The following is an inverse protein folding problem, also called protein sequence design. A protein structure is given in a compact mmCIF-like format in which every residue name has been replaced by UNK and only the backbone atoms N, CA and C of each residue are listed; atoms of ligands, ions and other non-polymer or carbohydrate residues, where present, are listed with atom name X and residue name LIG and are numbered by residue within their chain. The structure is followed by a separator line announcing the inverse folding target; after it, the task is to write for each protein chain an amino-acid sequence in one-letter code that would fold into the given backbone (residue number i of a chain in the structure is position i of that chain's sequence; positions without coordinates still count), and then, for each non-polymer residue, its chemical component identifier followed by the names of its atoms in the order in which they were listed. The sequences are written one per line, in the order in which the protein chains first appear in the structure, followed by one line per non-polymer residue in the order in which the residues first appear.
data_IF_949782710419
#
_entry.id   IF_949782710419
#
_cell.length_a   1.000
_cell.length_b   1.000
_cell.length_c   1.000
_cell.angle_alpha   90.00
_cell.angle_beta   90.00
_cell.angle_gamma   90.00
#
_symmetry.space_group_name_H-M   'P 1'
#
loop_
_entity.id
_entity.type
_entity.pdbx_description
1 polymer ?
#
# COMPACT_ATOMS: atom_id res chain seq x y z
N UNK A 1 12.33 18.37 -48.97
CA UNK A 1 12.12 17.86 -47.35
C UNK A 1 11.13 17.85 -46.64
N UNK A 2 9.66 18.62 -47.51
CA UNK A 2 8.07 18.55 -46.80
C UNK A 2 7.81 17.17 -46.64
N UNK A 3 7.89 16.09 -47.89
CA UNK A 3 7.63 14.94 -47.94
C UNK A 3 7.45 14.17 -46.46
N UNK A 4 8.43 13.72 -45.97
CA UNK A 4 8.58 13.49 -44.65
C UNK A 4 8.44 14.19 -43.84
N UNK A 5 7.92 15.46 -43.11
CA UNK A 5 7.54 16.10 -42.59
C UNK A 5 6.22 15.56 -42.86
N UNK A 6 5.29 15.81 -43.85
CA UNK A 6 4.11 15.46 -44.27
C UNK A 6 3.42 14.25 -43.36
N UNK A 7 4.33 13.09 -43.80
CA UNK A 7 4.42 11.91 -43.45
C UNK A 7 4.44 11.41 -41.87
N UNK A 8 5.59 12.34 -41.13
CA UNK A 8 5.37 12.16 -39.93
C UNK A 8 4.36 12.71 -39.16
N UNK A 9 3.64 13.79 -39.31
CA UNK A 9 2.20 14.83 -39.23
C UNK A 9 0.96 13.46 -39.53
N UNK A 10 1.26 13.20 -40.59
CA UNK A 10 0.19 12.07 -41.08
C UNK A 10 0.11 11.13 -39.63
N UNK A 11 0.99 10.30 -39.87
CA UNK A 11 1.24 9.39 -38.84
C UNK A 11 1.43 9.54 -37.39
N UNK A 12 1.67 10.70 -36.91
CA UNK A 12 1.07 11.19 -35.22
C UNK A 12 0.27 11.28 -35.14
N UNK A 13 -0.72 11.83 -36.20
CA UNK A 13 -2.62 12.18 -35.85
C UNK A 13 -2.99 10.74 -36.09
N UNK A 14 -2.65 9.82 -36.75
CA UNK A 14 -3.52 8.26 -36.63
C UNK A 14 -3.58 7.92 -35.28
N UNK A 15 -1.64 8.33 -34.94
CA UNK A 15 -1.76 7.27 -33.62
C UNK A 15 -2.52 8.21 -32.52
N UNK A 16 -2.39 9.54 -32.39
CA UNK A 16 -3.29 10.31 -31.22
C UNK A 16 -4.76 9.98 -31.37
N UNK A 17 -5.56 9.82 -32.65
CA UNK A 17 -6.40 9.18 -32.83
C UNK A 17 -7.02 7.64 -32.34
N UNK A 18 -5.67 6.87 -32.44
CA UNK A 18 -5.77 5.32 -31.37
C UNK A 18 -5.74 5.39 -30.65
N UNK A 19 -4.80 6.26 -29.91
CA UNK A 19 -4.93 6.94 -28.45
C UNK A 19 -6.54 6.76 -27.80
N UNK A 20 -6.80 8.10 -28.26
CA UNK A 20 -8.28 8.89 -28.11
C UNK A 20 -9.34 7.81 -27.97
N UNK A 21 -9.54 6.88 -29.03
CA UNK A 21 -10.22 5.71 -29.64
C UNK A 21 -10.08 4.76 -28.43
N UNK A 22 -8.76 4.42 -28.05
CA UNK A 22 -8.78 3.18 -26.71
C UNK A 22 -9.24 4.22 -25.92
N UNK A 23 -8.67 5.29 -25.40
CA UNK A 23 -9.24 6.04 -23.95
C UNK A 23 -10.82 5.84 -24.02
N UNK A 24 -11.53 6.34 -24.96
CA UNK A 24 -13.15 5.96 -25.11
C UNK A 24 -13.74 4.69 -25.10
N UNK A 25 -12.81 3.53 -25.14
CA UNK A 25 -13.38 2.01 -25.34
C UNK A 25 -12.48 1.38 -23.43
N UNK A 26 -11.59 2.02 -23.17
CA UNK A 26 -10.81 1.31 -21.88
C UNK A 26 -11.35 2.66 -20.99
N UNK A 27 -12.75 2.22 -20.48
CA UNK A 27 -12.50 2.77 -19.36
C UNK A 27 -11.97 2.31 -17.91
N UNK A 28 -10.93 3.16 -17.73
CA UNK A 28 -10.03 3.52 -16.55
C UNK A 28 -10.83 4.07 -15.84
N UNK A 29 -11.08 3.44 -14.66
CA UNK A 29 -11.69 4.20 -13.91
C UNK A 29 -10.67 5.03 -13.22
N UNK A 30 -10.84 6.59 -14.04
CA UNK A 30 -10.16 7.76 -13.16
C UNK A 30 -11.19 7.64 -11.59
N UNK A 31 -10.08 7.55 -10.64
CA UNK A 31 -11.35 7.73 -9.35
C UNK A 31 -11.97 7.37 -8.49
N UNK A 32 -12.21 6.21 -8.44
CA UNK A 32 -13.77 5.80 -6.86
C UNK A 32 -13.42 4.28 -6.50
N UNK A 33 -13.68 3.80 -5.31
CA UNK A 33 -13.16 2.63 -5.11
C UNK A 33 -14.05 1.63 -5.14
N UNK A 34 -13.45 0.68 -5.19
CA UNK A 34 -14.56 -1.19 -5.16
C UNK A 34 -14.45 -2.05 -5.98
N UNK A 35 -13.24 -2.83 -6.47
CA UNK A 35 -13.80 -4.34 -6.79
C UNK A 35 -13.98 -4.68 -5.70
N UNK A 36 -15.56 -5.27 -5.25
CA UNK A 36 -15.45 -6.81 -4.51
C UNK A 36 -15.66 -7.88 -4.93
N UNK A 37 -15.00 -8.92 -4.71
CA UNK A 37 -14.29 -9.91 -4.90
C UNK A 37 -15.43 -10.82 -3.42
N UNK A 38 -16.60 -11.75 -4.00
CA UNK A 38 -17.31 -11.90 -2.48
C UNK A 38 -16.45 -13.30 -2.32
N UNK A 39 -15.38 -13.06 -1.44
CA UNK A 39 -15.25 -13.74 -0.45
C UNK A 39 -15.54 -13.60 1.30
N UNK A 40 -16.39 -13.83 2.01
CA UNK A 40 -16.21 -13.38 3.26
C UNK A 40 -15.55 -12.89 4.03
N UNK A 41 -15.78 -10.94 3.90
CA UNK A 41 -15.38 -10.06 4.66
C UNK A 41 -15.70 -9.99 4.95
N UNK A 42 -15.73 -10.22 6.92
CA UNK A 42 -16.43 -10.12 8.17
C UNK A 42 -16.50 -8.12 8.17
N UNK A 43 -17.00 -7.65 8.66
CA UNK A 43 -17.35 -6.40 8.85
C UNK A 43 -16.27 -5.69 9.73
N UNK A 44 -15.84 -6.47 10.37
CA UNK A 44 -14.75 -5.98 11.55
C UNK A 44 -13.41 -5.14 10.78
N UNK A 45 -13.23 -6.05 9.46
CA UNK A 45 -11.90 -5.27 8.56
C UNK A 45 -12.14 -3.79 7.99
N UNK A 46 -13.31 -3.67 7.65
CA UNK A 46 -13.60 -1.86 7.13
C UNK A 46 -13.05 -1.03 8.70
N UNK A 47 -13.59 -1.77 9.67
CA UNK A 47 -13.42 -1.12 10.67
C UNK A 47 -11.72 -0.83 11.04
N UNK A 48 -10.62 -1.53 10.92
CA UNK A 48 -9.26 -0.86 11.08
C UNK A 48 -8.81 -0.21 10.32
N UNK A 49 -9.11 -0.35 8.57
CA UNK A 49 -8.68 0.62 7.55
C UNK A 49 -9.12 1.66 8.15
N UNK A 50 -10.15 2.11 8.44
CA UNK A 50 -11.03 3.14 8.55
C UNK A 50 -10.40 4.29 9.94
N UNK A 51 -10.32 2.84 11.28
CA UNK A 51 -9.87 3.87 12.00
C UNK A 51 -8.28 4.04 11.90
N UNK A 52 -7.26 3.11 11.31
CA UNK A 52 -6.14 3.67 11.09
C UNK A 52 -5.87 5.03 9.67
N UNK A 53 -6.65 5.18 9.45
CA UNK A 53 -7.22 6.41 8.14
C UNK A 53 -7.30 7.62 8.93
N UNK A 54 -8.11 7.49 9.73
CA UNK A 54 -8.43 8.67 11.25
C UNK A 54 -7.60 8.94 11.56
N UNK A 55 -6.38 8.35 12.32
CA UNK A 55 -4.95 7.99 13.00
C UNK A 55 -4.01 8.70 12.38
N UNK A 56 -4.62 8.95 10.95
CA UNK A 56 -2.92 8.85 9.90
C UNK A 56 -3.38 10.39 10.06
N UNK A 57 -4.58 10.73 9.55
CA UNK A 57 -5.35 12.15 9.20
C UNK A 57 -5.42 13.09 10.09
N UNK A 58 -5.43 12.40 11.34
CA UNK A 58 -5.81 13.59 12.90
C UNK A 58 -4.08 13.95 12.89
N UNK A 59 -3.09 13.01 12.72
CA UNK A 59 -1.49 13.18 12.68
C UNK A 59 -0.99 13.76 11.57
N UNK A 60 -1.82 14.74 10.95
CA UNK A 60 -1.70 15.46 9.03
C UNK A 60 -0.89 14.60 8.61
N UNK A 61 -0.93 13.21 8.12
CA UNK A 61 -0.39 12.85 7.13
C UNK A 61 -1.94 12.29 6.35
N UNK A 62 -1.43 13.01 5.18
CA UNK A 62 -2.56 13.02 4.45
C UNK A 62 -2.17 11.81 3.32
N UNK A 63 -1.32 11.98 2.83
CA UNK A 63 -0.29 11.11 1.80
C UNK A 63 -0.12 9.16 2.09
N UNK A 64 -1.24 8.62 1.87
CA UNK A 64 -0.99 7.17 2.32
C UNK A 64 -2.26 6.10 1.81
N UNK A 65 -1.71 5.41 0.95
CA UNK A 65 -2.31 3.97 0.74
C UNK A 65 -2.43 2.75 1.49
N UNK A 66 -3.33 1.85 1.98
CA UNK A 66 -3.53 0.49 1.96
C UNK A 66 -3.47 -0.67 1.38
N UNK A 67 -2.50 -1.35 1.53
CA UNK A 67 -2.34 -2.55 0.40
C UNK A 67 -2.90 -3.75 0.90
N UNK A 68 -3.65 -4.65 0.23
CA UNK A 68 -3.73 -5.61 0.36
C UNK A 68 -3.06 -7.04 0.37
N UNK A 69 -2.47 -8.01 0.65
CA UNK A 69 -1.89 -8.61 0.03
C UNK A 69 -2.08 -10.37 0.31
N UNK A 70 -1.64 -11.27 0.17
CA UNK A 70 -2.12 -12.73 0.09
C UNK A 70 -1.31 -13.35 1.44
N UNK A 71 -1.99 -13.83 1.71
CA UNK A 71 -1.88 -14.60 2.95
C UNK A 71 -0.34 -15.16 3.50
N UNK A 72 0.30 -15.76 2.42
CA UNK A 72 1.68 -16.23 2.40
C UNK A 72 2.58 -14.71 2.10
N UNK A 73 2.57 -14.04 2.10
CA UNK A 73 3.05 -12.90 1.98
C UNK A 73 4.59 -12.68 2.50
N UNK A 74 4.48 -12.74 3.84
CA UNK A 74 5.60 -13.51 4.39
C UNK A 74 6.79 -14.57 4.24
N UNK A 75 5.92 -15.49 3.32
CA UNK A 75 7.12 -16.43 2.10
C UNK A 75 7.82 -15.63 1.32
N UNK A 76 7.49 -14.78 0.49
CA UNK A 76 8.05 -14.49 -0.32
C UNK A 76 9.31 -14.35 -0.04
N UNK A 77 10.40 -13.69 -1.66
CA UNK A 77 11.65 -12.91 -1.65
C UNK A 77 10.78 -11.70 -1.76
N UNK A 78 12.12 -10.46 -1.18
CA UNK A 78 11.79 -9.25 -0.57
C UNK A 78 11.84 -8.52 -1.81
N UNK A 79 12.24 -9.10 -3.02
CA UNK A 79 12.28 -8.43 -4.05
C UNK A 79 10.82 -8.06 -4.71
N UNK A 80 9.78 -9.33 -4.69
CA UNK A 80 8.18 -9.64 -4.69
C UNK A 80 7.64 -8.59 -3.92
N UNK A 81 7.90 -8.54 -2.70
CA UNK A 81 7.74 -7.61 -1.74
C UNK A 81 7.60 -6.57 -2.32
N UNK A 82 8.70 -6.01 -1.77
CA UNK A 82 8.72 -4.34 -2.89
C UNK A 82 8.12 -4.37 -4.12
N UNK A 83 8.06 -5.39 -4.81
CA UNK A 83 7.20 -4.93 -6.37
C UNK A 83 6.12 -4.74 -5.75
N UNK A 84 4.66 -5.75 -5.15
CA UNK A 84 3.76 -6.01 -4.30
C UNK A 84 3.34 -4.45 -4.10
N UNK A 85 4.44 -4.26 -2.72
CA UNK A 85 4.17 -2.72 -2.16
C UNK A 85 4.14 -1.34 -2.78
N UNK A 86 5.14 -1.55 -4.21
CA UNK A 86 5.71 -0.41 -5.26
C UNK A 86 6.70 0.48 -4.20
N UNK A 87 7.72 -0.33 -2.80
CA UNK A 87 8.54 0.48 -2.43
C UNK A 87 9.94 0.73 -3.36
N UNK A 88 10.36 1.53 -3.36
CA UNK A 88 11.68 2.26 -4.33
C UNK A 88 12.72 1.14 -3.72
N UNK A 89 13.35 0.66 -2.64
CA UNK A 89 13.77 -0.48 -2.59
C UNK A 89 13.26 -1.50 -1.51
N UNK A 90 14.25 -2.16 -1.60
CA UNK A 90 14.14 -3.89 -0.33
C UNK A 90 14.35 -2.77 1.14
N UNK A 91 14.92 -2.04 1.00
CA UNK A 91 15.10 -1.53 2.58
C UNK A 91 14.51 -0.11 2.72
N UNK A 92 13.36 -0.17 2.10
CA UNK A 92 11.98 0.90 2.47
C UNK A 92 11.00 -0.17 3.25
N UNK A 93 11.14 -1.42 2.64
CA UNK A 93 10.41 -2.84 3.64
C UNK A 93 10.56 -2.70 5.07
N UNK A 94 9.30 -1.83 5.70
CA UNK A 94 9.58 -1.92 7.39
C UNK A 94 8.15 -3.04 7.66
N UNK A 95 8.65 -3.45 8.61
CA UNK A 95 8.04 -4.40 9.57
C UNK A 95 7.74 -3.88 11.20
N UNK A 96 6.50 -3.85 11.68
CA UNK A 96 6.11 -3.72 13.11
C UNK A 96 6.19 -5.06 13.70
N UNK A 97 6.48 -5.25 14.76
CA UNK A 97 6.17 -6.67 15.59
C UNK A 97 6.46 -5.68 17.23
N UNK A 98 5.08 -6.69 17.26
CA UNK A 98 4.67 -6.96 18.89
C UNK A 98 5.28 -7.90 19.74
N UNK A 99 6.36 -7.60 20.75
CA UNK A 99 7.14 -8.64 21.18
C UNK A 99 6.30 -8.25 22.87
N UNK A 100 6.83 -9.53 23.64
CA UNK A 100 6.23 -9.27 24.94
C UNK A 100 7.34 -9.14 26.26
N UNK A 101 7.57 -8.63 27.13
CA UNK A 101 8.73 -8.21 27.80
C UNK A 101 8.70 -9.34 29.10
N UNK A 102 8.94 -10.14 29.08
CA UNK A 102 9.81 -11.32 29.88
C UNK A 102 10.12 -10.84 31.35
N UNK A 103 10.50 -9.17 31.32
CA UNK A 103 11.31 -9.15 32.71
C UNK A 103 10.40 -8.24 33.33
N UNK A 104 9.04 -7.49 32.23
CA UNK A 104 8.40 -6.84 33.32
C UNK A 104 7.95 -7.40 34.65
N UNK A 105 7.92 -6.18 35.72
CA UNK A 105 7.33 -6.99 36.77
C UNK A 105 6.09 -7.66 36.72
N UNK A 106 5.84 -8.64 37.56
CA UNK A 106 4.44 -8.94 37.45
C UNK A 106 3.20 -8.29 37.96
N UNK A 107 3.07 -7.20 38.56
CA UNK A 107 2.21 -6.22 38.93
C UNK A 107 2.22 -5.10 37.06
N UNK A 108 3.10 -5.69 36.56
CA UNK A 108 2.65 -4.60 35.39
C UNK A 108 2.02 -5.70 34.34
N UNK A 109 0.75 -5.06 34.16
CA UNK A 109 0.28 -6.30 32.85
C UNK A 109 -0.19 -5.49 31.78
N UNK A 110 0.59 -3.95 31.18
CA UNK A 110 -0.08 -3.25 30.50
C UNK A 110 1.07 -2.49 29.71
N UNK A 111 0.76 -0.93 29.14
CA UNK A 111 1.98 0.02 28.49
C UNK A 111 2.08 0.98 29.64
N UNK A 112 1.33 1.19 31.06
CA UNK A 112 1.17 2.11 31.77
C UNK A 112 2.58 2.78 32.29
N UNK A 113 3.45 1.69 32.42
CA UNK A 113 4.92 2.08 33.05
C UNK A 113 5.65 2.06 31.41
N UNK A 114 6.25 3.48 31.36
CA UNK A 114 6.86 3.58 29.79
C UNK A 114 8.51 2.77 29.99
N UNK A 115 8.90 2.58 31.45
CA UNK A 115 9.94 1.78 31.43
C UNK A 115 10.03 0.46 31.66
N UNK A 116 8.81 0.01 31.74
CA UNK A 116 8.89 -1.39 32.50
C UNK A 116 7.52 -1.85 31.62
N UNK A 117 7.18 -1.48 30.64
CA UNK A 117 5.63 -1.70 29.69
C UNK A 117 5.97 -3.56 29.57
N UNK A 118 4.64 -4.25 29.81
CA UNK A 118 4.57 -5.35 29.53
C UNK A 118 4.58 -6.13 28.00
N UNK A 119 4.19 -4.92 27.19
CA UNK A 119 3.87 -4.99 25.42
C UNK A 119 5.41 -3.71 24.76
N UNK A 120 5.90 -4.49 24.23
CA UNK A 120 7.50 -3.62 23.51
C UNK A 120 6.88 -3.49 21.97
N UNK A 121 7.14 -2.32 21.20
CA UNK A 121 6.76 -2.25 19.86
C UNK A 121 8.50 -1.91 19.38
N UNK A 122 8.64 -3.05 18.47
CA UNK A 122 9.82 -3.43 17.94
C UNK A 122 9.21 -2.89 16.13
N UNK A 123 10.34 -1.53 15.76
CA UNK A 123 10.37 -1.46 14.26
C UNK A 123 11.41 -1.77 14.02
N UNK A 124 11.25 -2.98 12.85
CA UNK A 124 12.79 -3.93 12.11
C UNK A 124 12.65 -3.14 10.92
N UNK A 125 13.21 -2.56 9.86
CA UNK A 125 13.75 -2.52 8.52
C UNK A 125 14.50 -4.04 8.13
N UNK A 126 14.16 -4.82 7.35
CA UNK A 126 14.31 -6.30 7.55
C UNK A 126 15.95 -5.85 6.49
N UNK A 127 17.42 -6.87 7.33
CA UNK A 127 17.76 -7.09 6.83
C UNK A 127 17.90 -8.45 6.13
#
# INVERSE_FOLDING_TARGET
MEEPLAELERVQTHLLQRISKLEQHSHLPTDSPLTKDPENLSDTDTDTVSRLSSILRTNSVNDFSFKRVASDYYDWPLEARRNTLSAASVHHLCKSIVLVNTQAPSDVVDCSDRNNSNIVLGSMLKL
#
